data_IF_089129951090
#
_entry.id   IF_089129951090
#
_cell.length_a   1.000
_cell.length_b   1.000
_cell.length_c   1.000
_cell.angle_alpha   90.00
_cell.angle_beta   90.00
_cell.angle_gamma   90.00
#
_symmetry.space_group_name_H-M   'P 1'
#
loop_
_entity.id
_entity.type
_entity.pdbx_description
1 polymer ?
#
# COMPACT_ATOMS: atom_id res chain seq x y z
N UNK A 1 17.79 -7.53 12.05
CA UNK A 1 17.64 -5.89 11.95
C UNK A 1 17.01 -4.94 11.31
N UNK A 2 17.13 -4.15 11.47
CA UNK A 2 15.73 -3.12 11.38
C UNK A 2 15.94 -2.85 9.71
N UNK A 3 14.94 -2.30 8.96
CA UNK A 3 14.94 -2.16 7.33
C UNK A 3 15.08 -0.43 7.28
N UNK A 4 16.13 -0.31 6.90
CA UNK A 4 16.67 0.99 6.90
C UNK A 4 15.59 2.11 5.62
N UNK A 5 15.71 1.00 4.46
CA UNK A 5 14.41 1.44 3.63
C UNK A 5 13.03 0.35 3.33
N UNK A 6 12.08 0.87 4.14
CA UNK A 6 11.18 0.05 4.02
C UNK A 6 10.20 0.67 2.76
N UNK A 7 10.14 -0.28 1.59
CA UNK A 7 8.82 0.01 0.60
C UNK A 7 8.16 0.35 0.98
N UNK A 8 7.19 1.51 -0.23
CA UNK A 8 6.14 1.84 0.28
C UNK A 8 5.28 0.56 -0.13
N UNK A 9 4.23 0.59 0.72
CA UNK A 9 2.93 -0.55 0.76
C UNK A 9 2.58 -0.74 -0.75
N UNK A 10 2.34 0.62 -1.48
CA UNK A 10 1.93 0.22 -3.25
C UNK A 10 2.96 -0.57 -3.70
N UNK A 11 3.63 -0.64 -3.66
CA UNK A 11 4.94 -1.44 -4.55
C UNK A 11 4.51 -3.06 -4.07
N UNK A 12 4.31 -3.40 -2.85
CA UNK A 12 3.78 -4.58 -2.43
C UNK A 12 2.83 -4.91 -3.24
N UNK A 13 1.45 -3.89 -2.63
CA UNK A 13 0.09 -4.35 -3.57
C UNK A 13 0.42 -4.53 -5.19
N UNK A 14 1.71 -3.83 -5.54
CA UNK A 14 1.55 -4.20 -7.61
C UNK A 14 2.33 -4.88 -7.40
N UNK A 15 3.19 -5.49 -6.54
CA UNK A 15 3.84 -7.31 -7.23
C UNK A 15 2.31 -7.99 -6.66
N UNK A 16 1.40 -8.03 -6.06
CA UNK A 16 0.52 -8.76 -5.67
C UNK A 16 -0.69 -8.74 -6.61
N UNK A 17 -0.61 -7.51 -7.24
CA UNK A 17 -2.03 -7.31 -8.65
C UNK A 17 -0.87 -7.88 -9.56
N UNK A 18 0.26 -7.84 -10.07
CA UNK A 18 1.31 -8.59 -10.82
C UNK A 18 1.02 -9.65 -10.93
N UNK A 19 1.15 -10.27 -9.85
CA UNK A 19 1.11 -11.94 -9.76
C UNK A 19 0.02 -12.60 -10.00
N UNK A 20 -1.33 -11.86 -9.60
CA UNK A 20 -2.79 -12.46 -9.32
C UNK A 20 -3.26 -12.35 -10.93
N UNK A 21 -2.72 -11.30 -11.46
CA UNK A 21 -3.23 -10.98 -12.93
C UNK A 21 -3.94 -10.05 -13.33
N UNK A 22 -4.39 -9.49 -12.34
CA UNK A 22 -5.03 -7.96 -11.90
C UNK A 22 -5.08 -6.90 -12.86
N UNK A 23 -6.03 -6.04 -13.14
CA UNK A 23 -5.71 -4.92 -13.87
C UNK A 23 -6.19 -3.70 -12.73
N UNK A 24 -5.73 -2.49 -12.52
CA UNK A 24 -5.82 -1.73 -11.67
C UNK A 24 -7.09 -1.04 -11.75
N UNK A 25 -7.51 -1.19 -12.97
CA UNK A 25 -8.99 -0.67 -13.21
C UNK A 25 -9.70 -1.54 -12.28
N UNK A 26 -9.76 -3.78 -12.80
CA UNK A 26 -10.60 -4.52 -11.96
C UNK A 26 -10.21 -4.56 -10.44
N UNK A 27 -8.86 -4.18 -9.98
CA UNK A 27 -8.88 -4.16 -8.50
C UNK A 27 -9.40 -3.06 -7.99
N UNK A 28 -9.24 -1.76 -8.41
CA UNK A 28 -10.04 -0.76 -8.13
C UNK A 28 -11.56 -0.62 -7.88
N UNK A 29 -12.04 -1.40 -8.63
CA UNK A 29 -13.50 -1.88 -8.76
C UNK A 29 -14.03 -2.46 -7.34
N UNK A 30 -12.99 -3.93 -7.04
CA UNK A 30 -13.04 -4.88 -6.26
C UNK A 30 -13.14 -4.12 -5.19
N UNK A 31 -11.88 -3.08 -4.70
CA UNK A 31 -11.75 -2.15 -3.51
C UNK A 31 -13.28 -1.30 -3.09
N UNK A 32 -13.65 -1.04 -3.84
CA UNK A 32 -14.58 0.32 -4.21
C UNK A 32 -13.89 1.73 -4.15
N UNK A 33 -12.89 1.76 -5.10
CA UNK A 33 -12.40 2.91 -4.76
C UNK A 33 -12.16 3.11 -6.40
N UNK A 34 -11.76 4.14 -6.98
CA UNK A 34 -11.12 4.89 -7.94
C UNK A 34 -10.36 4.07 -8.57
N UNK A 35 -10.05 4.35 -9.97
CA UNK A 35 -9.00 3.97 -10.94
C UNK A 35 -7.84 4.83 -9.87
N UNK A 36 -7.88 5.96 -10.36
CA UNK A 36 -7.25 6.84 -9.75
C UNK A 36 -6.27 6.97 -8.59
N UNK A 37 -7.42 6.90 -7.54
CA UNK A 37 -7.15 6.58 -6.00
C UNK A 37 -6.22 5.04 -5.78
N UNK A 38 -6.60 4.35 -6.14
CA UNK A 38 -5.63 3.32 -6.46
C UNK A 38 -4.14 3.21 -7.38
N UNK A 39 -4.32 3.91 -8.16
CA UNK A 39 -2.88 4.46 -9.02
C UNK A 39 -2.33 5.12 -8.12
N UNK A 40 -2.44 6.23 -7.54
CA UNK A 40 -1.79 6.62 -6.62
C UNK A 40 -1.18 6.27 -5.75
N UNK A 41 -1.95 5.27 -5.40
CA UNK A 41 -1.29 4.54 -4.54
C UNK A 41 -0.33 3.40 -4.42
N UNK A 42 -0.54 2.81 -5.55
CA UNK A 42 0.55 2.18 -6.24
C UNK A 42 1.68 2.71 -6.77
N UNK A 43 2.32 3.86 -7.10
CA UNK A 43 2.58 4.70 -7.47
C UNK A 43 3.20 5.50 -6.62
N UNK A 44 3.38 5.05 -5.17
CA UNK A 44 4.08 5.59 -4.08
C UNK A 44 3.44 7.39 -3.83
N UNK A 45 2.47 7.96 -4.13
CA UNK A 45 1.77 9.33 -3.72
C UNK A 45 0.52 8.99 -3.04
N UNK A 46 0.32 8.45 -2.54
CA UNK A 46 -0.67 8.29 -1.58
C UNK A 46 -0.40 6.61 -0.53
N UNK A 47 -1.01 7.13 1.00
CA UNK A 47 -0.44 5.78 1.57
C UNK A 47 -1.63 5.15 1.76
N UNK A 48 -1.72 4.23 2.10
CA UNK A 48 -2.59 3.11 3.13
C UNK A 48 -3.84 3.79 4.06
N UNK A 49 -4.80 4.10 3.83
CA UNK A 49 -5.67 4.28 5.07
C UNK A 49 -6.01 3.23 5.51
N UNK A 50 -6.94 3.20 6.95
CA UNK A 50 -7.55 2.04 7.41
C UNK A 50 -8.41 1.88 6.65
N UNK A 51 -9.32 2.66 5.97
CA UNK A 51 -10.61 1.90 4.96
C UNK A 51 -9.68 1.02 3.86
N UNK A 52 -8.85 1.74 3.18
CA UNK A 52 -8.30 1.09 2.38
C UNK A 52 -7.50 -0.84 2.66
N UNK A 53 -7.26 -0.63 4.18
CA UNK A 53 -6.33 -1.44 4.48
C UNK A 53 -7.65 -2.62 5.05
N UNK A 54 -8.81 -2.31 5.32
CA UNK A 54 -9.83 -3.01 5.41
C UNK A 54 -10.54 -3.97 4.43
N UNK A 55 -10.26 -2.69 3.29
CA UNK A 55 -10.64 -3.42 1.89
C UNK A 55 -9.93 -4.31 1.28
N UNK A 56 -8.63 -4.51 1.22
CA UNK A 56 -7.80 -5.32 0.90
C UNK A 56 -7.78 -6.59 1.86
N UNK A 57 -8.43 -6.33 3.34
CA UNK A 57 -8.09 -7.65 3.74
C UNK A 57 -9.68 -8.43 3.42
N UNK A 58 -10.35 -7.60 3.27
CA UNK A 58 -12.01 -8.49 2.60
C UNK A 58 -11.48 -9.06 1.53
N UNK A 59 -10.59 -8.88 0.52
CA UNK A 59 -10.23 -9.79 -0.86
C UNK A 59 -9.15 -10.68 -0.58
N UNK A 60 -8.85 -10.48 0.51
CA UNK A 60 -7.79 -12.01 0.93
C UNK A 60 -6.51 -11.64 1.01
N UNK A 61 -6.11 -10.37 0.51
CA UNK A 61 -4.51 -9.86 0.45
C UNK A 61 -4.37 -9.44 2.18
N UNK A 62 -3.61 -10.45 2.81
CA UNK A 62 -3.20 -10.21 4.16
C UNK A 62 -4.21 -9.95 5.10
N UNK A 63 -3.96 -8.86 6.22
CA UNK A 63 -4.87 -8.11 7.23
C UNK A 63 -4.63 -6.83 6.90
N UNK A 64 -5.43 -6.17 7.73
CA UNK A 64 -5.11 -4.27 8.28
C UNK A 64 -4.33 -4.35 8.67
N UNK A 65 -3.47 -5.12 9.82
CA UNK A 65 -2.87 -4.79 10.66
C UNK A 65 -1.69 -4.83 9.65
N UNK A 66 -1.27 -5.54 8.92
CA UNK A 66 -0.16 -6.13 8.16
C UNK A 66 0.31 -4.42 7.23
N UNK A 67 -1.12 -4.47 6.45
CA UNK A 67 -1.10 -2.98 5.81
C UNK A 67 -0.84 -2.11 6.70
N UNK A 68 -1.64 -1.97 7.89
CA UNK A 68 -1.23 -0.33 8.15
C UNK A 68 0.57 -0.65 9.15
N UNK A 69 1.14 -1.32 9.33
CA UNK A 69 2.33 -1.55 9.86
C UNK A 69 3.31 -1.52 8.77
N UNK A 70 2.87 -1.93 7.47
CA UNK A 70 3.98 -1.55 6.41
C UNK A 70 3.72 -0.11 6.02
N UNK A 71 2.19 0.72 6.39
CA UNK A 71 2.88 2.01 6.09
C UNK A 71 3.15 2.77 7.18
N UNK A 72 2.85 2.24 8.36
CA UNK A 72 3.87 3.03 9.75
C UNK A 72 5.19 3.03 9.12
N UNK A 73 5.50 2.13 9.46
CA UNK A 73 7.47 1.55 8.59
C UNK A 73 8.15 2.64 7.90
N UNK A 74 7.02 2.82 6.38
CA UNK A 74 7.64 3.60 5.46
C UNK A 74 7.55 5.26 5.93
N UNK A 75 6.15 5.42 6.68
CA UNK A 75 6.41 7.02 6.99
C UNK A 75 7.11 7.22 8.23
N UNK A 76 7.56 6.10 8.99
CA UNK A 76 8.18 6.66 9.68
C UNK A 76 10.46 6.80 9.25
N UNK A 77 9.94 5.69 8.56
CA UNK A 77 11.50 6.16 7.91
C UNK A 77 12.01 7.22 6.64
N UNK A 78 10.99 7.87 6.29
CA UNK A 78 10.58 8.98 5.46
C UNK A 78 10.99 10.27 6.62
N UNK A 79 10.21 9.87 7.44
CA UNK A 79 10.50 10.89 8.74
C UNK A 79 11.81 11.78 9.30
N UNK A 80 12.44 9.86 9.44
CA UNK A 80 13.90 9.84 9.84
C UNK A 80 14.54 10.37 9.15
N UNK A 81 14.50 10.54 7.35
CA UNK A 81 15.01 10.69 6.36
C UNK A 81 14.88 12.42 6.33
N UNK A 82 13.71 13.03 6.80
CA UNK A 82 13.90 13.99 6.68
C UNK A 82 14.12 14.97 7.36
N UNK A 83 14.33 14.51 8.75
CA UNK A 83 15.09 15.28 9.80
C UNK A 83 16.54 15.22 10.09
N UNK A 84 17.14 13.79 9.61
CA UNK A 84 18.68 13.94 9.14
C UNK A 84 19.40 14.64 8.46
N UNK A 85 18.24 15.08 7.23
CA UNK A 85 19.05 15.89 6.19
C UNK A 85 18.99 17.34 6.38
#
# INVERSE_FOLDING_TARGET
MAMLNPCHPGETLRDDLAAAGLTVTETAARLGCTRQALSRLLNGKAGISPAMAIALERLGWSNAAYWMRLQAAYDLAQERRRQAA
#
